data_IF_170612975075
#
_entry.id   IF_170612975075
#
_cell.length_a   1.000
_cell.length_b   1.000
_cell.length_c   1.000
_cell.angle_alpha   90.00
_cell.angle_beta   90.00
_cell.angle_gamma   90.00
#
_symmetry.space_group_name_H-M   'P 1'
#
loop_
_entity.id
_entity.type
_entity.pdbx_description
1 polymer ?
#
# COMPACT_ATOMS: atom_id res chain seq x y z
N UNK A 1 -7.80 62.77 -45.51
CA UNK A 1 -7.19 61.11 -46.00
C UNK A 1 -5.84 61.18 -45.38
N UNK A 2 -6.38 60.40 -44.07
CA UNK A 2 -5.74 59.21 -43.92
C UNK A 2 -6.71 58.64 -42.41
N UNK A 3 -6.59 57.25 -42.55
CA UNK A 3 -7.68 56.50 -41.64
C UNK A 3 -7.21 55.85 -40.78
N UNK A 4 -7.58 55.35 -39.79
CA UNK A 4 -7.37 54.12 -38.78
C UNK A 4 -5.80 54.30 -37.75
N UNK A 5 -6.36 54.37 -36.60
CA UNK A 5 -6.11 53.07 -35.45
C UNK A 5 -6.90 53.29 -34.38
N UNK A 6 -8.03 52.86 -34.09
CA UNK A 6 -8.64 52.14 -33.19
C UNK A 6 -7.74 51.29 -32.17
N UNK A 7 -6.98 51.84 -31.35
CA UNK A 7 -6.14 51.07 -30.48
C UNK A 7 -7.38 49.82 -29.25
N UNK A 8 -8.14 48.84 -29.88
CA UNK A 8 -8.30 48.08 -28.83
C UNK A 8 -7.27 47.18 -28.12
N UNK A 9 -6.90 47.78 -26.79
CA UNK A 9 -5.95 46.74 -26.06
C UNK A 9 -6.85 45.46 -26.06
N UNK A 10 -6.43 44.18 -26.59
CA UNK A 10 -6.93 43.26 -25.93
C UNK A 10 -6.94 42.66 -24.31
N UNK A 11 -8.01 43.18 -23.84
CA UNK A 11 -8.06 42.22 -22.35
C UNK A 11 -8.16 40.97 -22.52
N UNK A 12 -7.07 39.96 -21.67
CA UNK A 12 -7.28 38.96 -21.84
C UNK A 12 -8.13 38.97 -20.60
N UNK A 13 -9.21 37.41 -20.66
CA UNK A 13 -10.01 37.48 -19.74
C UNK A 13 -9.43 37.03 -18.85
N UNK A 14 -9.64 37.18 -17.46
CA UNK A 14 -9.01 37.04 -16.46
C UNK A 14 -9.58 35.39 -15.98
N UNK A 15 -10.55 35.07 -16.83
CA UNK A 15 -11.57 33.91 -16.28
C UNK A 15 -10.23 32.49 -17.22
N UNK A 16 -9.68 32.62 -18.21
CA UNK A 16 -8.62 31.53 -18.71
C UNK A 16 -7.81 30.81 -17.65
N UNK A 17 -7.44 31.72 -16.52
CA UNK A 17 -6.24 31.26 -15.73
C UNK A 17 -7.37 30.45 -14.31
N UNK A 18 -8.43 30.57 -14.25
CA UNK A 18 -9.18 30.01 -12.65
C UNK A 18 -9.87 28.75 -13.51
N UNK A 19 -9.33 28.12 -13.80
CA UNK A 19 -10.02 26.64 -14.03
C UNK A 19 -9.75 26.17 -12.24
N UNK A 20 -10.60 26.13 -10.96
CA UNK A 20 -9.91 25.34 -10.16
C UNK A 20 -10.32 24.01 -10.47
N UNK A 21 -9.24 23.05 -10.50
CA UNK A 21 -9.69 21.85 -11.21
C UNK A 21 -10.98 21.14 -10.14
N UNK A 22 -12.10 20.72 -10.57
CA UNK A 22 -13.17 20.15 -10.58
C UNK A 22 -12.85 18.90 -9.56
N UNK A 23 -12.66 19.13 -8.20
CA UNK A 23 -12.50 17.41 -7.14
C UNK A 23 -12.91 16.45 -7.77
N UNK A 24 -12.19 15.72 -8.48
CA UNK A 24 -12.10 14.52 -9.28
C UNK A 24 -12.31 13.57 -7.92
N UNK A 25 -14.01 13.32 -7.35
CA UNK A 25 -14.07 12.65 -6.62
C UNK A 25 -14.04 11.02 -7.36
N UNK A 26 -13.01 10.79 -7.32
CA UNK A 26 -12.14 9.28 -7.34
C UNK A 26 -13.02 8.64 -6.93
N UNK A 27 -13.37 7.91 -7.86
CA UNK A 27 -15.01 7.10 -7.73
C UNK A 27 -13.55 5.87 -7.21
N UNK A 28 -13.96 5.19 -6.10
CA UNK A 28 -12.95 4.47 -5.44
C UNK A 28 -13.19 3.14 -6.98
N UNK A 29 -12.08 3.24 -6.77
CA UNK A 29 -11.67 1.87 -8.25
C UNK A 29 -12.26 0.70 -7.78
N UNK A 30 -12.74 0.05 -8.17
CA UNK A 30 -13.45 -1.53 -7.24
C UNK A 30 -12.26 -2.07 -6.99
N UNK A 31 -11.37 -2.28 -7.90
CA UNK A 31 -9.93 -2.72 -7.51
C UNK A 31 -9.43 -2.06 -6.28
N UNK A 32 -9.37 -1.07 -5.67
CA UNK A 32 -9.07 -0.74 -4.58
C UNK A 32 -9.42 -0.94 -3.50
N UNK A 33 -11.32 -0.93 -3.83
CA UNK A 33 -12.19 -1.40 -2.20
C UNK A 33 -11.70 -3.18 -2.27
N UNK A 34 -11.54 -2.98 -3.31
CA UNK A 34 -11.77 -4.79 -3.17
C UNK A 34 -10.14 -5.16 -2.14
N UNK A 35 -9.05 -4.25 -2.46
CA UNK A 35 -8.48 -4.71 -1.45
C UNK A 35 -8.27 -4.27 -0.57
N UNK A 36 -8.54 -3.37 -0.04
CA UNK A 36 -9.36 -2.47 1.27
C UNK A 36 -9.92 -3.90 1.92
N UNK A 37 -10.92 -4.69 1.59
CA UNK A 37 -11.75 -5.56 1.99
C UNK A 37 -11.02 -6.45 2.31
N UNK A 38 -9.93 -7.18 1.40
CA UNK A 38 -9.03 -8.13 1.35
C UNK A 38 -8.08 -7.98 2.60
N UNK A 39 -7.57 -6.94 2.66
CA UNK A 39 -6.83 -6.63 3.95
C UNK A 39 -7.06 -5.99 5.06
N UNK A 40 -8.72 -6.42 5.37
CA UNK A 40 -9.93 -6.11 6.64
C UNK A 40 -9.65 -7.62 7.02
N UNK A 41 -10.01 -8.67 6.14
CA UNK A 41 -10.28 -9.78 6.41
C UNK A 41 -8.79 -10.46 6.62
N UNK A 42 -7.40 -9.90 6.14
CA UNK A 42 -6.14 -10.38 6.33
C UNK A 42 -5.92 -9.49 8.45
N UNK A 43 -6.62 -9.11 8.70
CA UNK A 43 -6.49 -8.24 9.85
C UNK A 43 -7.19 -9.04 11.17
N UNK A 44 -8.47 -8.95 10.61
CA UNK A 44 -9.91 -9.83 11.16
C UNK A 44 -9.60 -11.23 11.28
N UNK A 45 -8.63 -12.12 10.49
CA UNK A 45 -8.34 -13.16 10.62
C UNK A 45 -7.21 -13.87 11.46
N UNK A 46 -6.07 -12.95 11.58
CA UNK A 46 -5.26 -12.59 12.39
C UNK A 46 -5.13 -12.63 13.44
N UNK A 47 -6.59 -11.49 13.99
CA UNK A 47 -6.66 -11.83 15.53
C UNK A 47 -7.75 -12.50 15.89
N UNK A 48 -8.63 -13.16 14.99
CA UNK A 48 -9.17 -14.22 15.54
C UNK A 48 -8.67 -15.39 15.56
N UNK A 49 -7.72 -15.73 14.77
CA UNK A 49 -6.65 -16.83 14.90
C UNK A 49 -5.65 -16.91 15.96
N UNK A 50 -4.99 -15.24 16.47
CA UNK A 50 -4.39 -15.01 17.71
C UNK A 50 -5.16 -15.74 18.86
N UNK A 51 -6.17 -15.05 19.06
CA UNK A 51 -6.46 -15.19 20.73
C UNK A 51 -6.66 -17.08 20.86
N UNK A 52 -6.82 -17.86 19.75
CA UNK A 52 -7.49 -19.08 20.18
C UNK A 52 -5.92 -19.88 20.16
N UNK A 53 -4.78 -19.41 19.42
CA UNK A 53 -3.90 -20.19 19.55
C UNK A 53 -2.97 -19.88 20.44
N UNK A 54 -3.28 -18.88 21.22
CA UNK A 54 -2.17 -17.94 22.65
C UNK A 54 -3.20 -18.92 24.06
N UNK A 55 -4.87 -19.24 23.93
CA UNK A 55 -5.50 -19.65 24.64
C UNK A 55 -5.54 -20.95 25.08
N UNK A 56 -5.83 -21.60 23.98
CA UNK A 56 -6.84 -22.94 23.44
C UNK A 56 -5.37 -24.33 23.20
N UNK A 57 -4.07 -23.52 22.35
CA UNK A 57 -3.29 -24.55 21.91
C UNK A 57 -1.79 -24.45 22.80
N UNK A 58 -1.86 -22.72 23.37
CA UNK A 58 -0.53 -22.91 24.14
C UNK A 58 0.78 -22.54 23.17
N UNK A 59 0.24 -22.27 21.93
CA UNK A 59 1.17 -22.09 20.91
C UNK A 59 1.48 -20.61 20.48
N UNK A 60 2.64 -20.13 21.11
CA UNK A 60 3.06 -19.14 21.82
C UNK A 60 3.84 -18.46 19.92
N UNK A 61 4.70 -19.27 19.21
CA UNK A 61 5.23 -19.55 18.14
C UNK A 61 3.64 -19.25 16.68
N UNK A 62 2.82 -19.62 17.04
CA UNK A 62 2.11 -19.07 15.68
C UNK A 62 0.84 -18.07 16.24
N UNK A 63 0.73 -17.98 17.70
CA UNK A 63 0.04 -17.01 18.01
C UNK A 63 1.11 -15.29 17.55
N UNK A 64 1.81 -15.13 17.66
CA UNK A 64 3.10 -14.42 17.83
C UNK A 64 2.95 -13.95 16.19
N UNK A 65 3.34 -14.97 15.11
CA UNK A 65 3.28 -14.71 13.56
C UNK A 65 1.80 -14.13 13.54
N UNK A 66 0.65 -14.71 13.97
CA UNK A 66 -0.63 -14.23 13.53
C UNK A 66 -0.75 -12.56 13.75
N UNK A 67 -0.92 -12.27 14.55
CA UNK A 67 -0.40 -10.60 15.14
C UNK A 67 0.38 -9.96 13.93
N UNK A 68 1.51 -10.51 14.71
CA UNK A 68 2.38 -10.00 13.60
C UNK A 68 2.36 -9.87 11.98
N UNK A 69 1.75 -10.50 11.30
CA UNK A 69 1.07 -10.46 10.10
C UNK A 69 -0.46 -9.62 9.89
N UNK A 70 -0.82 -9.41 11.25
CA UNK A 70 -2.16 -9.09 11.28
C UNK A 70 -1.88 -7.06 11.29
N UNK A 71 -0.89 -7.21 12.46
CA UNK A 71 0.01 -5.74 12.01
C UNK A 71 0.58 -5.26 10.43
N UNK A 72 0.70 -5.72 9.62
CA UNK A 72 1.46 -5.80 8.35
C UNK A 72 0.23 -5.62 7.22
N UNK A 73 -0.95 -6.47 7.72
CA UNK A 73 -2.27 -6.11 7.42
C UNK A 73 -2.68 -4.93 7.30
N UNK A 74 -2.55 -4.17 8.61
CA UNK A 74 -3.50 -3.05 9.15
C UNK A 74 -2.61 -1.91 8.23
N UNK A 75 -1.39 -2.07 7.78
CA UNK A 75 -0.26 -1.44 7.44
C UNK A 75 -0.53 -0.81 5.60
N UNK A 76 -1.04 -1.93 4.94
CA UNK A 76 -1.72 -2.41 3.63
C UNK A 76 -3.00 -1.39 3.83
N UNK A 77 -3.86 -1.79 4.61
CA UNK A 77 -5.44 -0.98 5.21
C UNK A 77 -4.89 0.58 4.93
N UNK A 78 -4.20 1.08 6.07
CA UNK A 78 -4.09 2.23 6.29
C UNK A 78 -3.46 3.39 4.93
N UNK A 79 -2.70 2.19 3.96
CA UNK A 79 -1.75 2.93 3.00
C UNK A 79 -3.16 2.70 1.88
N UNK A 80 -3.99 2.22 1.73
CA UNK A 80 -5.26 2.42 1.15
C UNK A 80 -6.54 3.77 1.86
N UNK A 81 -6.73 3.55 2.77
CA UNK A 81 -7.34 4.52 3.42
C UNK A 81 -6.96 5.50 3.04
N UNK A 82 -5.54 5.92 3.07
CA UNK A 82 -4.61 7.21 2.92
C UNK A 82 -4.90 8.09 1.23
N UNK A 83 -4.95 6.76 0.24
CA UNK A 83 -4.48 6.91 -0.84
C UNK A 83 -6.32 7.43 -1.30
N UNK A 84 -7.75 6.91 -0.86
CA UNK A 84 -8.83 8.18 -0.81
C UNK A 84 -8.18 9.47 -0.03
N UNK A 85 -8.12 9.07 0.79
CA UNK A 85 -8.30 10.76 1.86
C UNK A 85 -7.56 12.20 0.88
N UNK A 86 -6.76 11.66 -0.36
CA UNK A 86 -6.16 12.29 -1.11
C UNK A 86 -5.06 13.56 0.12
N UNK A 87 -4.86 13.32 1.01
CA UNK A 87 -4.18 14.07 2.08
C UNK A 87 -2.51 13.40 1.66
N UNK A 88 -2.21 14.04 0.80
CA UNK A 88 -0.76 12.94 0.04
C UNK A 88 0.40 13.84 -0.08
N UNK A 89 0.20 15.50 0.35
CA UNK A 89 1.05 16.33 -0.10
C UNK A 89 2.33 16.44 1.20
N UNK A 90 1.42 16.23 2.62
CA UNK A 90 2.43 15.97 3.92
C UNK A 90 2.38 14.60 4.33
N UNK A 91 2.24 13.11 3.40
CA UNK A 91 2.59 12.03 4.03
C UNK A 91 3.90 11.37 3.13
N UNK A 92 4.30 11.92 2.38
CA UNK A 92 5.54 11.57 1.29
C UNK A 92 6.65 11.39 2.46
N UNK A 93 7.40 11.79 3.63
CA UNK A 93 8.20 11.00 4.05
C UNK A 93 7.70 9.70 4.78
N UNK A 94 6.06 9.39 4.99
CA UNK A 94 6.29 8.37 5.57
C UNK A 94 5.51 7.04 4.72
N UNK A 95 6.23 7.66 3.33
CA UNK A 95 5.77 6.72 2.48
C UNK A 95 7.33 5.98 2.71
N UNK A 96 8.12 6.76 2.19
CA UNK A 96 9.25 6.16 3.06
C UNK A 96 9.50 5.18 3.76
N UNK A 97 9.07 5.46 5.11
CA UNK A 97 8.68 4.50 6.00
C UNK A 97 8.05 3.28 6.16
N UNK A 98 6.96 3.51 5.11
CA UNK A 98 6.44 2.50 4.67
C UNK A 98 7.07 1.23 3.78
N UNK A 99 7.65 2.11 3.26
CA UNK A 99 8.61 0.95 2.13
C UNK A 99 9.66 0.07 3.23
N UNK A 100 10.66 0.75 3.98
CA UNK A 100 11.53 0.15 4.93
C UNK A 100 10.88 -0.59 5.85
N UNK A 101 9.10 -0.69 6.19
CA UNK A 101 8.34 -1.47 7.11
C UNK A 101 7.85 -2.51 6.14
N UNK A 102 7.83 -2.33 4.87
CA UNK A 102 7.80 -3.60 3.85
C UNK A 102 9.16 -4.41 3.54
N UNK A 103 9.65 -3.63 3.30
CA UNK A 103 11.08 -4.87 3.35
C UNK A 103 11.89 -5.20 4.70
N UNK A 104 12.01 -5.17 5.39
CA UNK A 104 12.15 -5.50 7.04
C UNK A 104 10.69 -6.26 7.09
N UNK A 105 9.92 -6.52 6.69
CA UNK A 105 9.02 -7.52 6.43
C UNK A 105 9.03 -8.57 5.63
N UNK A 106 9.89 -8.23 4.89
CA UNK A 106 9.84 -9.36 3.46
C UNK A 106 10.89 -10.13 4.03
N UNK A 107 11.91 -9.51 4.90
CA UNK A 107 13.14 -9.95 5.08
C UNK A 107 12.54 -11.22 6.76
N UNK A 108 11.90 -10.76 7.21
CA UNK A 108 11.10 -11.08 8.72
C UNK A 108 10.53 -12.34 8.00
N UNK A 109 9.62 -12.72 6.85
CA UNK A 109 9.15 -12.96 6.07
C UNK A 109 9.60 -14.45 6.00
N UNK A 110 10.50 -13.87 5.63
CA UNK A 110 11.96 -14.97 4.49
C UNK A 110 12.30 -15.80 5.66
N UNK A 111 13.20 -15.22 6.52
CA UNK A 111 14.09 -15.59 7.69
C UNK A 111 12.98 -16.26 8.81
N UNK A 112 11.82 -16.18 8.64
CA UNK A 112 10.75 -16.88 9.09
C UNK A 112 10.17 -18.05 8.61
N UNK A 113 10.15 -18.38 7.23
CA UNK A 113 9.99 -19.33 6.50
C UNK A 113 10.88 -20.41 6.69
N UNK A 114 12.28 -19.67 6.59
CA UNK A 114 13.62 -21.09 6.77
C UNK A 114 14.01 -21.51 8.20
N UNK A 115 13.66 -20.31 8.90
CA UNK A 115 13.83 -21.14 10.38
C UNK A 115 12.76 -22.09 10.67
N UNK A 116 11.80 -21.24 10.57
CA UNK A 116 10.73 -22.84 10.68
C UNK A 116 10.78 -24.19 9.67
N UNK A 117 11.04 -24.10 8.92
CA UNK A 117 11.15 -25.19 8.07
C UNK A 117 12.20 -26.04 8.47
N UNK A 118 13.66 -25.75 8.85
CA UNK A 118 14.91 -25.79 9.25
C UNK A 118 14.23 -26.54 10.65
N UNK A 119 13.70 -26.00 11.85
CA UNK A 119 12.87 -26.69 13.07
C UNK A 119 11.83 -27.89 12.56
N UNK A 120 11.22 -27.79 11.25
CA UNK A 120 10.13 -28.75 11.18
C UNK A 120 11.10 -29.97 10.86
N UNK A 121 12.10 -29.63 10.15
CA UNK A 121 12.94 -31.05 9.25
C UNK A 121 13.85 -31.69 10.16
N UNK A 122 14.58 -30.69 11.51
CA UNK A 122 15.04 -31.11 12.86
C UNK A 122 14.64 -31.96 13.69
N UNK A 123 13.43 -31.55 14.04
CA UNK A 123 12.39 -32.13 15.04
C UNK A 123 11.61 -32.64 14.42
N UNK A 124 11.65 -33.14 13.41
CA UNK A 124 11.00 -34.30 12.40
C UNK A 124 9.14 -34.27 12.68
N UNK A 125 8.94 -33.31 13.11
CA UNK A 125 7.17 -33.35 13.57
C UNK A 125 6.32 -33.26 12.29
N UNK A 126 5.67 -34.45 12.43
CA UNK A 126 4.44 -34.55 11.36
C UNK A 126 3.62 -33.78 11.37
N UNK A 127 3.14 -33.31 10.54
CA UNK A 127 1.63 -32.56 10.40
C UNK A 127 0.52 -33.15 11.04
N UNK A 128 0.14 -34.36 11.82
CA UNK A 128 -0.48 -34.31 12.97
C UNK A 128 -1.02 -33.66 14.02
N UNK A 129 0.59 -33.47 14.58
CA UNK A 129 0.35 -33.04 15.91
C UNK A 129 -0.15 -31.88 16.46
N UNK A 130 -1.35 -31.55 15.67
CA UNK A 130 -2.24 -30.56 16.15
C UNK A 130 -2.35 -30.12 17.59
N UNK A 131 -1.93 -30.80 19.02
CA UNK A 131 -2.26 -30.33 19.96
C UNK A 131 -0.20 -30.24 20.25
N UNK A 132 -0.05 -29.00 20.67
CA UNK A 132 1.52 -28.51 20.94
C UNK A 132 1.77 -27.39 19.73
N UNK A 133 3.57 -26.95 20.17
CA UNK A 133 4.32 -26.19 19.22
C UNK A 133 3.80 -27.03 17.94
N UNK A 134 3.62 -25.52 17.03
CA UNK A 134 3.23 -26.70 15.44
C UNK A 134 3.80 -25.55 14.65
N UNK A 135 5.26 -25.89 13.81
CA UNK A 135 6.07 -25.39 13.05
C UNK A 135 5.57 -24.70 12.19
N UNK A 136 4.72 -26.09 11.30
CA UNK A 136 4.00 -25.78 10.45
C UNK A 136 3.25 -24.78 9.94
N UNK A 137 2.40 -24.79 11.43
CA UNK A 137 1.22 -23.12 11.30
C UNK A 137 1.76 -22.26 10.99
N UNK A 138 2.96 -22.06 12.24
CA UNK A 138 4.47 -20.70 12.21
C UNK A 138 4.51 -20.20 10.65
N UNK A 139 4.91 -21.25 9.93
CA UNK A 139 5.58 -21.60 8.50
C UNK A 139 4.33 -20.65 7.97
N UNK A 140 3.18 -21.11 7.58
CA UNK A 140 1.50 -20.67 6.45
C UNK A 140 1.98 -18.88 7.42
N UNK A 141 2.11 -19.10 8.75
CA UNK A 141 2.06 -17.55 9.42
C UNK A 141 2.97 -16.59 8.36
N UNK A 142 4.31 -16.96 8.41
CA UNK A 142 5.24 -16.54 8.19
C UNK A 142 4.87 -16.35 6.63
N UNK A 143 4.48 -16.82 5.79
CA UNK A 143 4.35 -16.55 4.26
C UNK A 143 3.20 -15.77 3.96
N UNK A 144 1.79 -16.28 4.90
CA UNK A 144 0.97 -14.57 5.33
C UNK A 144 2.18 -13.19 5.14
N UNK A 145 2.71 -13.37 6.34
CA UNK A 145 3.20 -11.94 6.90
C UNK A 145 4.08 -11.74 5.52
N UNK A 146 4.98 -12.77 4.78
CA UNK A 146 5.77 -11.80 3.49
C UNK A 146 5.11 -11.39 2.47
N UNK A 147 3.79 -12.40 2.13
CA UNK A 147 2.70 -11.98 1.05
C UNK A 147 2.04 -10.53 1.59
N UNK A 148 1.79 -9.94 2.57
CA UNK A 148 1.12 -8.84 3.12
C UNK A 148 2.63 -8.00 3.30
N UNK A 149 3.87 -8.03 3.56
CA UNK A 149 5.09 -7.26 3.16
C UNK A 149 5.25 -6.74 2.10
N UNK A 150 5.02 -7.94 1.04
CA UNK A 150 5.18 -7.71 -0.80
C UNK A 150 4.48 -6.48 -1.07
N UNK A 151 3.64 -7.03 -0.09
CA UNK A 151 1.77 -5.74 -0.85
C UNK A 151 2.49 -4.51 -0.25
N UNK A 152 3.04 -4.20 1.06
CA UNK A 152 3.11 -2.89 1.48
C UNK A 152 4.22 -2.53 1.04
N UNK A 153 4.91 -2.82 0.73
CA UNK A 153 6.57 -2.54 -0.44
C UNK A 153 5.85 -2.00 -1.87
N UNK A 154 5.32 -3.12 -2.00
CA UNK A 154 4.42 -2.62 -3.71
C UNK A 154 3.43 -1.42 -4.28
N UNK A 155 2.75 -1.34 -3.19
CA UNK A 155 2.38 -0.36 -3.14
C UNK A 155 2.44 0.89 -2.79
N UNK A 156 3.12 1.05 -1.74
CA UNK A 156 3.87 2.01 -1.30
C UNK A 156 4.87 2.60 -2.47
N UNK A 157 5.73 1.83 -3.46
CA UNK A 157 6.45 2.44 -4.61
C UNK A 157 5.38 3.00 -5.75
N UNK A 158 4.05 2.53 -5.79
CA UNK A 158 3.05 2.18 -6.63
C UNK A 158 2.70 3.70 -6.79
N UNK A 159 2.71 3.94 -5.44
CA UNK A 159 1.86 5.39 -4.89
C UNK A 159 2.97 6.34 -5.16
N UNK A 160 4.36 6.25 -4.47
CA UNK A 160 5.31 7.28 -4.44
C UNK A 160 5.09 7.74 -6.46
N UNK A 161 5.79 6.68 -7.09
CA UNK A 161 5.60 7.02 -8.66
C UNK A 161 4.14 7.65 -8.87
N UNK A 162 3.39 7.59 -8.74
CA UNK A 162 2.16 8.24 -9.22
C UNK A 162 2.03 9.63 -8.41
N UNK A 163 2.39 9.90 -7.83
CA UNK A 163 3.09 10.98 -6.98
C UNK A 163 3.86 11.57 -7.46
N UNK A 164 5.18 11.59 -7.82
CA UNK A 164 5.95 11.97 -8.51
C UNK A 164 5.57 12.79 -9.79
N UNK A 165 4.42 11.69 -10.74
CA UNK A 165 4.12 12.09 -11.83
C UNK A 165 3.14 13.02 -11.74
N UNK A 166 2.62 13.33 -10.77
CA UNK A 166 1.19 14.51 -10.43
C UNK A 166 2.30 15.68 -10.44
N UNK A 167 3.63 15.54 -9.66
CA UNK A 167 3.81 17.08 -9.25
C UNK A 167 4.90 17.24 -10.47
N UNK A 168 5.11 16.77 -11.65
CA UNK A 168 5.78 17.31 -12.65
C UNK A 168 4.25 18.55 -13.28
N UNK A 169 5.20 19.67 -13.63
CA UNK A 169 4.08 20.23 -14.21
C UNK A 169 4.09 19.89 -15.70
N UNK A 170 2.76 19.37 -16.34
CA UNK A 170 2.36 18.92 -17.86
C UNK A 170 3.22 20.54 -18.66
N UNK A 171 4.21 20.08 -19.05
CA UNK A 171 4.83 21.07 -19.89
C UNK A 171 4.17 21.20 -20.95
N UNK A 172 3.02 22.26 -21.27
CA UNK A 172 2.35 22.21 -22.09
C UNK A 172 2.87 21.75 -23.53
N UNK A 173 2.82 20.90 -24.41
CA UNK A 173 3.44 20.51 -25.84
C UNK A 173 3.09 21.54 -26.38
N UNK A 174 4.05 22.61 -26.47
CA UNK A 174 3.91 23.91 -27.28
C UNK A 174 3.42 22.96 -28.83
N UNK A 175 2.48 23.71 -29.06
CA UNK A 175 2.15 23.19 -30.68
C UNK A 175 2.81 24.06 -31.51
N UNK A 176 3.68 23.43 -32.42
CA UNK A 176 4.76 24.53 -33.51
C UNK A 176 3.59 24.56 -34.51
N UNK A 177 2.76 26.05 -34.35
CA UNK A 177 1.68 26.40 -35.43
C UNK A 177 2.71 27.38 -36.55
N UNK A 178 3.71 27.09 -36.59
CA UNK A 178 4.62 27.99 -37.18
C UNK A 178 5.59 26.75 -38.89
N UNK A 179 4.64 26.35 -39.19
CA UNK A 179 5.05 26.50 -40.70
C UNK A 179 3.90 26.63 -41.33
N UNK A 180 4.07 28.69 -41.57
CA UNK A 180 4.03 28.74 -42.40
C UNK A 180 4.22 28.44 -44.03
#
# INVERSE_FOLDING_TARGET
MVNACNSTTPTLPNDALYHKPKPTTMRPSTVVTVRIVIASLGVVSGLLAGIPFAFHFRNYNAAGWSFVSSIFAAFVLILHIKHKNLTLRSWLPRLRTCMLVGCVGQLAGVSVMVAYISLAVVLGQNLRMLYGENYWIALVWGWMTWKWAFAVFYYSRLYRRLYIAEMQPKVPAYVNDDEQ
#
